data_IF_193135632484
#
_entry.id   IF_193135632484
#
_cell.length_a   1.000
_cell.length_b   1.000
_cell.length_c   1.000
_cell.angle_alpha   90.00
_cell.angle_beta   90.00
_cell.angle_gamma   90.00
#
_symmetry.space_group_name_H-M   'P 1'
#
loop_
_entity.id
_entity.type
_entity.pdbx_description
1 polymer ?
#
# COMPACT_ATOMS: atom_id res chain seq x y z
N UNK A 1 -1.64 -7.43 -3.06
CA UNK A 1 -2.36 -9.11 -4.11
C UNK A 1 -2.48 -10.03 -2.12
N UNK A 2 -2.49 -9.89 -1.05
CA UNK A 2 -2.73 -10.87 -0.04
C UNK A 2 -4.17 -10.53 -0.43
N UNK A 3 -5.02 -9.69 -0.63
CA UNK A 3 -7.00 -9.91 -0.66
C UNK A 3 -6.96 -11.27 -1.67
N UNK A 4 -5.80 -11.02 -2.56
CA UNK A 4 -6.15 -12.26 -3.88
C UNK A 4 -5.50 -13.59 -3.46
N UNK A 5 -4.87 -13.55 -2.57
CA UNK A 5 -3.93 -15.33 -2.29
C UNK A 5 -5.17 -15.58 -1.59
N UNK A 6 -5.34 -14.33 -0.23
CA UNK A 6 -6.92 -15.08 0.50
C UNK A 6 -7.82 -16.04 -0.46
N UNK A 7 -8.62 -15.26 -1.05
CA UNK A 7 -9.26 -15.79 -2.36
C UNK A 7 -8.80 -17.05 -2.62
N UNK A 8 -7.75 -17.20 -3.37
CA UNK A 8 -7.37 -18.66 -3.85
C UNK A 8 -6.78 -19.74 -2.53
N UNK A 9 -7.33 -19.59 -1.71
CA UNK A 9 -6.53 -20.02 -0.52
C UNK A 9 -4.95 -20.63 -0.04
N UNK A 10 -4.06 -20.07 -0.81
CA UNK A 10 -2.85 -20.19 -0.70
C UNK A 10 -2.57 -20.25 0.81
N UNK A 11 -1.60 -20.73 1.30
CA UNK A 11 -0.77 -20.31 2.23
C UNK A 11 -0.47 -18.84 2.58
N UNK A 12 -1.15 -17.87 3.68
CA UNK A 12 -0.37 -16.28 3.91
C UNK A 12 -0.67 -16.40 4.96
N UNK A 13 0.34 -15.23 5.05
CA UNK A 13 0.11 -15.14 6.92
C UNK A 13 -0.90 -13.84 7.32
N UNK A 14 -1.81 -14.12 7.66
CA UNK A 14 -2.77 -13.05 7.86
C UNK A 14 -2.46 -12.18 9.44
N UNK A 15 -0.95 -12.15 9.74
CA UNK A 15 -0.51 -11.17 10.40
C UNK A 15 0.04 -10.01 9.64
N UNK A 16 0.36 -10.17 8.64
CA UNK A 16 0.43 -9.24 7.82
C UNK A 16 -0.68 -8.38 6.79
N UNK A 17 -1.63 -8.89 7.06
CA UNK A 17 -2.99 -8.03 6.25
C UNK A 17 -3.53 -7.41 7.97
N UNK A 18 -3.43 -7.76 8.94
CA UNK A 18 -3.06 -7.03 10.04
C UNK A 18 -1.60 -5.48 10.31
N UNK A 19 -0.90 -6.10 10.04
CA UNK A 19 0.22 -5.47 9.90
C UNK A 19 0.02 -4.00 9.00
N UNK A 20 -0.52 -4.57 7.79
CA UNK A 20 -0.43 -3.54 6.83
C UNK A 20 -1.98 -2.75 7.22
N UNK A 21 -3.29 -2.83 7.58
CA UNK A 21 -4.34 -2.19 8.15
C UNK A 21 -4.62 -1.66 8.98
N UNK A 22 -4.22 -2.62 10.36
CA UNK A 22 -4.21 -1.97 11.78
C UNK A 22 -4.33 -0.18 12.07
N UNK A 23 -6.39 -0.21 12.46
CA UNK A 23 -6.46 0.86 12.93
C UNK A 23 -6.93 0.72 13.94
N UNK A 24 -6.15 1.47 15.18
CA UNK A 24 -6.72 1.88 16.37
C UNK A 24 -6.17 0.19 17.38
N UNK A 25 -5.91 0.40 18.50
CA UNK A 25 -5.86 1.75 19.95
C UNK A 25 -4.65 1.28 19.95
N UNK A 26 -3.90 2.46 19.42
CA UNK A 26 -2.61 2.78 20.15
C UNK A 26 -1.63 2.70 19.58
N UNK A 27 -1.72 1.52 18.04
CA UNK A 27 -0.35 1.42 17.34
C UNK A 27 -1.14 0.99 16.11
N UNK A 28 -0.92 2.47 14.99
CA UNK A 28 -1.28 2.43 13.67
C UNK A 28 -0.26 1.56 12.63
N UNK A 29 -0.90 0.85 11.59
CA UNK A 29 -0.36 0.35 10.27
C UNK A 29 0.76 1.15 10.23
N UNK A 30 1.86 0.83 9.02
CA UNK A 30 2.57 1.79 8.38
C UNK A 30 2.18 2.73 7.56
N UNK A 31 0.59 2.52 6.88
CA UNK A 31 -0.07 3.69 6.41
C UNK A 31 -0.66 4.60 7.11
N UNK A 32 -1.25 4.35 8.06
CA UNK A 32 -1.42 5.33 9.35
C UNK A 32 -0.67 6.10 9.84
N UNK A 33 0.23 5.28 10.04
CA UNK A 33 1.28 6.37 10.71
C UNK A 33 2.11 7.14 9.48
N UNK A 34 1.93 6.68 8.06
CA UNK A 34 2.58 7.58 7.33
C UNK A 34 1.58 8.72 6.90
N UNK A 35 0.28 8.55 7.28
CA UNK A 35 -1.01 9.35 7.06
C UNK A 35 -1.03 10.23 8.44
N UNK A 36 -0.81 10.05 9.24
CA UNK A 36 -0.58 10.49 10.83
C UNK A 36 0.31 11.76 10.85
N UNK A 37 1.19 11.33 10.53
CA UNK A 37 2.91 12.08 10.14
C UNK A 37 2.59 13.24 9.34
N UNK A 38 1.96 12.82 8.07
CA UNK A 38 1.83 14.00 7.11
C UNK A 38 0.60 14.67 6.79
N UNK A 39 -0.22 14.35 8.14
CA UNK A 39 -1.62 15.44 8.62
C UNK A 39 -1.03 16.56 9.81
N UNK A 40 0.51 15.98 10.23
CA UNK A 40 0.71 16.54 11.35
C UNK A 40 1.56 18.11 10.42
N UNK A 41 2.23 17.72 9.42
CA UNK A 41 2.93 18.84 8.62
C UNK A 41 2.10 19.59 8.12
N UNK A 42 0.81 19.11 7.39
CA UNK A 42 -0.12 19.89 7.42
C UNK A 42 -0.59 20.76 8.25
N UNK A 43 -0.73 20.22 9.14
CA UNK A 43 -1.36 21.41 10.44
C UNK A 43 0.07 22.14 10.73
N UNK A 44 1.10 22.21 11.10
CA UNK A 44 2.38 22.77 10.61
C UNK A 44 2.28 23.89 9.64
N UNK A 45 1.71 23.75 8.47
CA UNK A 45 1.57 24.66 7.33
C UNK A 45 0.06 25.12 7.53
N UNK A 46 -0.24 25.41 8.75
CA UNK A 46 -2.04 26.15 8.48
C UNK A 46 -2.52 25.62 7.82
N UNK A 47 -2.75 24.43 7.19
CA UNK A 47 -4.00 23.99 6.28
C UNK A 47 -5.07 23.30 6.93
N UNK A 48 -6.20 24.45 7.13
CA UNK A 48 -7.60 24.04 7.44
C UNK A 48 -8.09 22.60 6.89
N UNK A 49 -9.00 22.02 7.34
CA UNK A 49 -9.52 20.89 7.65
C UNK A 49 -10.10 20.94 6.36
N UNK A 50 -10.82 21.80 5.65
CA UNK A 50 -11.50 21.60 4.29
C UNK A 50 -10.28 21.85 3.24
N UNK A 51 -9.09 22.32 3.16
CA UNK A 51 -8.64 22.23 1.99
C UNK A 51 -8.03 21.34 2.05
N UNK A 52 -7.30 20.47 3.21
CA UNK A 52 -6.69 19.20 3.37
C UNK A 52 -7.54 18.04 2.49
N UNK A 53 -8.75 18.26 2.52
CA UNK A 53 -10.18 17.35 2.30
C UNK A 53 -10.00 17.57 0.65
N UNK A 54 -9.91 18.77 0.23
CA UNK A 54 -9.62 19.27 -1.45
C UNK A 54 -8.58 18.62 -2.23
N UNK A 55 -7.68 18.74 -1.60
CA UNK A 55 -6.06 17.97 -1.47
C UNK A 55 -6.19 16.74 -1.81
N UNK A 56 -6.54 16.11 -0.50
CA UNK A 56 -6.74 14.55 -0.58
C UNK A 56 -7.65 13.93 -1.77
N UNK A 57 -8.59 14.58 -1.97
CA UNK A 57 -9.74 13.81 -2.69
C UNK A 57 -9.32 14.07 -4.58
N UNK A 58 -8.67 15.22 -4.92
CA UNK A 58 -7.63 15.49 -5.54
C UNK A 58 -6.22 14.59 -6.26
N UNK A 59 -5.57 14.47 -5.20
CA UNK A 59 -4.13 13.26 -5.08
C UNK A 59 -5.26 12.12 -5.10
N UNK A 60 -6.10 11.48 -4.89
CA UNK A 60 -6.87 10.12 -4.90
C UNK A 60 -7.20 10.00 -6.41
N UNK A 61 -7.81 11.11 -7.19
CA UNK A 61 -8.21 11.15 -8.49
C UNK A 61 -6.98 11.02 -9.36
N UNK A 62 -5.94 11.60 -9.18
CA UNK A 62 -4.45 11.23 -9.83
C UNK A 62 -3.73 9.90 -9.31
N UNK A 63 -3.92 9.16 -8.77
CA UNK A 63 -3.33 8.00 -8.57
C UNK A 63 -3.56 6.89 -9.74
N UNK A 64 -2.66 6.92 -10.55
CA UNK A 64 -2.42 5.67 -11.67
C UNK A 64 -2.23 4.13 -10.71
N UNK A 65 -3.04 3.37 -11.29
CA UNK A 65 -2.83 2.11 -10.78
C UNK A 65 -1.33 1.66 -11.51
N UNK A 66 -0.48 1.25 -10.42
CA UNK A 66 0.38 0.63 -10.89
C UNK A 66 1.06 -0.86 -10.11
N UNK A 67 1.40 -2.32 -10.46
CA UNK A 67 1.28 -3.37 -9.96
C UNK A 67 3.19 -2.54 -8.91
N UNK A 68 2.74 -3.36 -7.56
CA UNK A 68 3.85 -3.02 -6.37
C UNK A 68 4.59 -3.27 -7.04
N UNK A 69 5.47 -2.88 -6.96
CA UNK A 69 7.17 -3.39 -6.82
C UNK A 69 7.92 -4.57 -6.55
N UNK A 70 7.11 -5.06 -5.47
CA UNK A 70 7.65 -6.58 -4.86
C UNK A 70 7.32 -7.74 -5.91
N UNK A 71 5.95 -7.53 -6.69
CA UNK A 71 5.91 -8.66 -7.50
C UNK A 71 6.41 -8.21 -8.81
N UNK A 72 6.80 -6.89 -9.31
CA UNK A 72 7.63 -6.57 -10.85
C UNK A 72 8.53 -7.58 -11.14
N UNK A 73 9.40 -7.59 -9.63
CA UNK A 73 10.81 -8.65 -9.50
C UNK A 73 10.14 -9.62 -9.26
N UNK A 74 9.24 -10.30 -8.31
CA UNK A 74 9.02 -11.57 -8.65
C UNK A 74 8.29 -11.93 -10.44
N UNK A 75 7.74 -11.08 -11.06
CA UNK A 75 7.88 -11.67 -12.21
C UNK A 75 8.41 -11.57 -12.88
N UNK A 76 9.64 -10.81 -12.86
CA UNK A 76 10.26 -10.39 -13.88
C UNK A 76 11.65 -11.76 -13.73
N UNK A 77 11.62 -12.33 -12.51
CA UNK A 77 12.16 -13.60 -11.96
C UNK A 77 11.97 -14.77 -12.35
N UNK A 78 10.77 -14.70 -12.01
CA UNK A 78 9.87 -16.13 -13.18
C UNK A 78 9.80 -16.03 -14.45
N UNK A 79 9.89 -15.17 -15.27
CA UNK A 79 9.54 -15.05 -16.83
C UNK A 79 11.46 -15.24 -16.99
N UNK A 80 12.55 -14.84 -16.15
CA UNK A 80 13.94 -15.08 -17.05
C UNK A 80 14.35 -16.56 -16.55
N UNK A 81 13.71 -16.92 -15.56
CA UNK A 81 13.63 -18.53 -14.80
C UNK A 81 12.76 -19.73 -16.19
N UNK A 82 11.64 -19.20 -16.58
CA UNK A 82 10.82 -20.07 -17.59
C UNK A 82 11.78 -19.70 -19.11
N UNK A 83 12.55 -18.87 -19.33
CA UNK A 83 13.33 -18.27 -20.27
C UNK A 83 14.75 -19.11 -20.39
N UNK A 84 14.96 -19.87 -18.85
CA UNK A 84 16.48 -20.27 -18.90
C UNK A 84 16.11 -22.05 -18.92
N UNK A 85 14.54 -21.83 -18.44
CA UNK A 85 14.16 -23.66 -18.53
C UNK A 85 13.68 -24.41 -20.22
N UNK A 86 13.49 -22.79 -21.10
CA UNK A 86 13.23 -23.31 -22.58
C UNK A 86 14.56 -23.47 -23.58
N UNK A 87 15.78 -22.88 -22.71
CA UNK A 87 16.93 -23.06 -23.63
C UNK A 87 17.85 -24.61 -23.68
#
# INVERSE_FOLDING_TARGET
>A
MLRLQKSTRNEFKSSEFRRMRKWGVFHGSQIARMLTVKREREIEEGVGNRLSRKLDRQWKRSIVVRPPPSLKKLQEEEAAAEAEKSA
#
